data_IF_518247738684
#
_entry.id   IF_518247738684
#
_cell.length_a   1.000
_cell.length_b   1.000
_cell.length_c   1.000
_cell.angle_alpha   90.00
_cell.angle_beta   90.00
_cell.angle_gamma   90.00
#
_symmetry.space_group_name_H-M   'P 1'
#
loop_
_entity.id
_entity.type
_entity.pdbx_description
1 polymer ?
#
# COMPACT_ATOMS: atom_id res chain seq x y z
N UNK A 1 15.21 37.62 5.84
CA UNK A 1 13.64 37.26 5.76
C UNK A 1 13.11 36.69 6.71
N UNK A 2 11.78 36.56 7.25
CA UNK A 2 11.33 35.95 7.47
C UNK A 2 10.70 34.26 6.91
N UNK A 3 10.78 33.74 7.54
CA UNK A 3 10.54 32.10 6.89
C UNK A 3 8.79 31.90 6.48
N UNK A 4 9.11 31.97 5.51
CA UNK A 4 7.78 31.92 5.16
C UNK A 4 6.86 30.12 5.43
N UNK A 5 5.64 30.48 5.79
CA UNK A 5 5.34 29.50 6.40
C UNK A 5 4.09 28.62 5.84
N UNK A 6 4.04 27.45 5.22
CA UNK A 6 2.84 26.64 4.77
C UNK A 6 2.15 25.27 5.64
N UNK A 7 1.04 25.73 4.65
CA UNK A 7 -0.10 24.48 5.86
C UNK A 7 0.48 23.41 4.86
N UNK A 8 0.64 22.62 6.06
CA UNK A 8 1.46 20.92 6.04
C UNK A 8 -0.44 20.35 5.99
N UNK A 9 -0.37 19.05 4.89
CA UNK A 9 -1.76 18.18 5.26
C UNK A 9 -1.94 18.10 6.40
N UNK A 10 -2.82 17.35 7.77
CA UNK A 10 -3.26 17.04 8.57
C UNK A 10 -2.72 15.95 9.01
N UNK A 11 -2.95 15.25 7.68
CA UNK A 11 -2.89 13.79 7.69
C UNK A 11 -1.60 13.15 7.07
N UNK A 12 -1.88 11.97 7.61
CA UNK A 12 -0.29 11.17 7.00
C UNK A 12 -0.51 9.75 7.03
N UNK A 13 -0.10 9.44 5.80
CA UNK A 13 0.00 7.54 5.81
C UNK A 13 0.89 6.96 6.17
N UNK A 14 0.47 6.30 7.16
CA UNK A 14 1.97 5.02 7.62
C UNK A 14 2.13 3.83 7.40
N UNK A 15 2.73 3.83 6.22
CA UNK A 15 2.96 2.42 5.41
C UNK A 15 3.64 1.04 6.24
N UNK A 16 3.02 0.16 6.69
CA UNK A 16 3.43 -1.05 7.07
C UNK A 16 5.02 -1.47 6.44
N UNK A 17 5.91 -1.18 7.28
CA UNK A 17 7.62 -2.23 6.71
C UNK A 17 7.62 -2.99 7.44
N UNK A 18 8.30 -3.79 6.27
CA UNK A 18 8.71 -5.41 6.48
C UNK A 18 10.50 -5.49 6.78
N UNK A 19 10.66 -6.05 8.23
CA UNK A 19 11.98 -6.23 7.98
C UNK A 19 12.70 -7.20 7.10
N UNK A 20 14.08 -6.51 7.11
CA UNK A 20 14.78 -7.18 5.80
C UNK A 20 14.53 -8.97 5.54
N UNK A 21 14.77 -9.90 6.43
CA UNK A 21 14.88 -10.94 7.13
C UNK A 21 13.06 -11.84 6.47
N UNK A 22 12.30 -11.43 6.71
CA UNK A 22 11.08 -11.57 6.25
C UNK A 22 10.78 -10.85 4.82
N UNK A 23 11.09 -10.06 4.40
CA UNK A 23 11.28 -9.05 3.33
C UNK A 23 12.24 -10.39 2.08
N UNK A 24 13.21 -10.91 2.67
CA UNK A 24 13.83 -11.89 1.68
C UNK A 24 13.25 -13.14 1.63
N UNK A 25 12.35 -13.69 2.64
CA UNK A 25 11.41 -15.13 2.17
C UNK A 25 9.92 -14.80 1.69
N UNK A 26 9.39 -13.20 1.99
CA UNK A 26 8.59 -12.78 0.96
C UNK A 26 8.64 -13.10 -0.42
N UNK A 27 9.88 -12.48 -0.85
CA UNK A 27 10.28 -12.24 -1.90
C UNK A 27 10.60 -12.89 -2.83
N UNK A 28 10.94 -14.32 -1.43
CA UNK A 28 11.55 -15.64 -2.61
C UNK A 28 10.40 -16.45 -3.02
N UNK A 29 9.31 -16.86 -2.29
CA UNK A 29 7.82 -17.59 -2.04
C UNK A 29 7.28 -16.43 -3.14
N UNK A 30 6.72 -15.09 -3.26
CA UNK A 30 6.49 -14.44 -4.55
C UNK A 30 7.11 -14.51 -5.91
N UNK A 31 8.57 -14.68 -5.85
CA UNK A 31 9.33 -15.06 -7.13
C UNK A 31 8.92 -16.58 -7.42
N UNK A 32 8.88 -17.08 -7.10
CA UNK A 32 8.56 -19.00 -6.83
C UNK A 32 7.04 -18.78 -7.44
N UNK A 33 6.19 -18.42 -7.15
CA UNK A 33 4.88 -18.84 -7.93
C UNK A 33 4.54 -17.63 -9.45
N UNK A 34 5.36 -16.71 -8.54
CA UNK A 34 5.75 -15.32 -10.28
C UNK A 34 6.55 -15.63 -11.42
N UNK A 35 7.22 -16.98 -11.34
CA UNK A 35 8.37 -17.65 -11.82
C UNK A 35 6.72 -18.74 -13.07
N UNK A 36 5.83 -18.89 -12.24
CA UNK A 36 4.69 -20.43 -13.02
C UNK A 36 3.93 -18.86 -13.99
N UNK A 37 4.20 -18.10 -13.67
CA UNK A 37 3.52 -17.62 -14.27
C UNK A 37 4.20 -16.72 -16.00
N UNK A 38 5.16 -17.24 -15.86
CA UNK A 38 6.51 -16.77 -16.86
C UNK A 38 5.98 -17.85 -18.20
N UNK A 39 5.30 -17.18 -19.25
CA UNK A 39 4.93 -18.53 -20.86
C UNK A 39 6.34 -18.54 -21.12
N UNK A 40 6.86 -19.90 -20.94
CA UNK A 40 7.75 -20.81 -21.85
C UNK A 40 7.01 -21.15 -22.81
N UNK A 41 6.65 -20.41 -23.95
CA UNK A 41 6.52 -20.63 -25.30
C UNK A 41 7.16 -22.22 -25.73
N UNK A 42 6.53 -23.28 -25.76
CA UNK A 42 7.03 -24.57 -26.07
C UNK A 42 6.30 -25.36 -26.93
N UNK A 43 6.41 -26.14 -28.09
CA UNK A 43 4.88 -26.05 -29.20
C UNK A 43 4.81 -27.72 -29.04
N UNK A 44 3.93 -27.97 -27.13
CA UNK A 44 3.84 -29.41 -27.08
C UNK A 44 2.83 -29.53 -26.33
N UNK A 45 2.08 -30.86 -26.71
CA UNK A 45 0.77 -30.87 -25.40
C UNK A 45 1.14 -30.84 -24.31
N UNK A 46 2.19 -31.20 -23.45
CA UNK A 46 2.96 -30.36 -22.45
C UNK A 46 2.31 -29.43 -21.99
N UNK A 47 3.14 -28.07 -22.96
CA UNK A 47 2.75 -27.25 -22.87
C UNK A 47 1.32 -26.20 -22.92
N UNK A 48 0.14 -27.28 -23.48
CA UNK A 48 -1.09 -26.72 -23.12
C UNK A 48 -1.70 -26.93 -21.81
N UNK A 49 -1.31 -27.92 -21.03
CA UNK A 49 -1.43 -27.42 -19.83
C UNK A 49 -0.91 -27.00 -18.97
N UNK A 50 0.35 -26.69 -18.65
CA UNK A 50 1.15 -25.61 -18.27
C UNK A 50 0.53 -23.99 -18.65
N UNK A 51 0.15 -23.70 -19.85
CA UNK A 51 -0.23 -22.96 -20.31
C UNK A 51 -1.88 -22.63 -19.84
N UNK A 52 -2.70 -23.53 -19.00
CA UNK A 52 -3.49 -23.45 -18.42
C UNK A 52 -3.29 -22.91 -17.12
N UNK A 53 -2.34 -23.85 -16.40
CA UNK A 53 -1.97 -23.61 -15.38
C UNK A 53 -1.24 -21.85 -14.86
N UNK A 54 -0.38 -21.54 -16.07
CA UNK A 54 0.16 -20.32 -16.07
C UNK A 54 -1.10 -19.54 -15.95
N UNK A 55 -1.88 -19.60 -16.66
CA UNK A 55 -3.28 -18.19 -17.46
C UNK A 55 -4.22 -18.53 -15.46
N UNK A 56 -4.45 -19.54 -14.93
CA UNK A 56 -5.12 -19.48 -14.05
C UNK A 56 -4.44 -18.76 -12.99
N UNK A 57 -2.88 -18.86 -12.67
CA UNK A 57 -2.43 -18.44 -11.90
C UNK A 57 -1.93 -17.08 -11.69
N UNK A 58 -2.08 -16.24 -13.80
CA UNK A 58 -1.93 -15.18 -13.69
C UNK A 58 -3.15 -14.22 -13.45
N UNK A 59 -4.40 -15.19 -13.18
CA UNK A 59 -5.59 -14.53 -12.55
C UNK A 59 -5.72 -14.51 -11.39
N UNK A 60 -4.92 -14.77 -10.53
CA UNK A 60 -4.90 -14.45 -9.04
C UNK A 60 -3.94 -13.57 -8.45
N UNK A 61 -3.10 -13.06 -9.72
CA UNK A 61 -2.28 -12.38 -9.08
C UNK A 61 -2.10 -10.69 -10.04
N UNK A 62 -1.96 -9.73 -9.63
CA UNK A 62 -1.72 -8.30 -9.92
C UNK A 62 -0.87 -7.74 -10.31
N UNK A 63 -0.01 -7.01 -11.38
CA UNK A 63 1.75 -6.98 -11.23
C UNK A 63 1.27 -5.30 -11.82
N UNK A 64 2.48 -4.71 -11.69
CA UNK A 64 2.36 -3.44 -11.54
C UNK A 64 1.63 -2.45 -11.04
N UNK A 65 2.00 -1.15 -11.07
CA UNK A 65 1.27 -0.18 -10.17
C UNK A 65 -0.29 -0.29 -10.51
N UNK A 66 -0.54 0.54 -11.55
CA UNK A 66 -2.05 0.28 -12.26
C UNK A 66 -2.79 -0.44 -12.10
N UNK A 67 -2.33 -1.71 -12.47
CA UNK A 67 -3.11 -3.06 -12.02
C UNK A 67 -3.49 -3.49 -10.88
N UNK A 68 -2.46 -3.33 -9.87
CA UNK A 68 -2.93 -2.94 -8.33
C UNK A 68 -3.62 -1.94 -8.05
N UNK A 69 -3.38 -0.76 -8.46
CA UNK A 69 -4.52 0.25 -7.93
C UNK A 69 -5.50 0.06 -8.51
N UNK A 70 -6.05 -0.68 -9.92
CA UNK A 70 -7.86 -0.71 -10.45
C UNK A 70 -7.96 -2.14 -9.42
N UNK A 71 -7.37 -3.07 -9.10
CA UNK A 71 -7.89 -4.41 -8.37
C UNK A 71 -8.43 -3.98 -6.79
N UNK A 72 -7.53 -2.73 -6.48
CA UNK A 72 -7.97 -2.29 -5.16
C UNK A 72 -8.98 -1.32 -4.99
N UNK A 73 -9.05 -0.44 -6.17
CA UNK A 73 -10.34 0.05 -6.19
C UNK A 73 -11.72 -0.69 -6.44
N UNK A 74 -11.41 -1.80 -6.82
CA UNK A 74 -12.79 -3.29 -6.90
C UNK A 74 -12.94 -3.65 -6.03
N UNK A 75 -11.68 -3.54 -4.74
CA UNK A 75 -12.03 -4.16 -3.77
C UNK A 75 -11.94 -6.16 -4.16
N UNK A 76 -11.21 -6.32 -5.06
CA UNK A 76 -10.90 -7.89 -5.29
C UNK A 76 -9.02 -8.20 -4.75
N UNK A 77 -8.46 -7.57 -4.49
CA UNK A 77 -7.15 -7.02 -3.25
C UNK A 77 -7.31 -8.17 -2.31
N UNK A 78 -6.57 -9.27 -1.74
CA UNK A 78 -6.43 -9.33 -0.50
C UNK A 78 -5.04 -8.87 0.72
N UNK A 79 -4.06 -9.04 -0.58
CA UNK A 79 -2.58 -8.28 -0.42
C UNK A 79 -2.23 -7.41 -1.34
N UNK A 80 -1.73 -6.48 -0.84
CA UNK A 80 -1.02 -5.79 -1.66
C UNK A 80 0.25 -5.53 -1.48
N UNK A 81 1.81 -5.24 -2.25
CA UNK A 81 3.22 -5.14 -1.51
C UNK A 81 3.46 -4.09 -2.69
N UNK A 82 4.18 -3.04 -2.18
CA UNK A 82 4.76 -1.79 -2.90
C UNK A 82 5.66 -1.92 -2.37
N UNK A 83 6.76 -1.13 -3.59
CA UNK A 83 8.15 -0.99 -3.57
C UNK A 83 7.96 0.50 -3.17
N UNK A 84 9.29 0.25 -1.90
CA UNK A 84 9.48 1.78 -0.97
C UNK A 84 9.63 2.91 -1.67
N UNK A 85 10.32 2.65 -3.53
CA UNK A 85 10.05 4.42 -3.93
C UNK A 85 9.11 4.77 -4.07
N UNK A 86 7.69 4.15 -5.01
CA UNK A 86 6.32 4.45 -4.96
C UNK A 86 5.51 4.80 -3.85
N UNK A 87 5.60 4.15 -2.86
CA UNK A 87 4.91 5.08 -1.28
C UNK A 87 5.75 6.23 -0.80
N UNK A 88 6.95 6.46 -1.04
CA UNK A 88 7.84 8.03 -0.69
C UNK A 88 6.54 8.75 -0.27
N UNK A 89 7.05 9.02 0.59
CA UNK A 89 6.22 10.23 0.93
C UNK A 89 5.48 11.49 -0.12
N UNK A 90 4.62 11.36 -1.19
CA UNK A 90 4.09 12.26 -1.77
C UNK A 90 2.43 12.38 -2.26
N UNK A 91 1.93 13.21 -2.67
CA UNK A 91 0.23 13.20 -3.16
C UNK A 91 0.10 11.71 -3.83
N UNK A 92 0.64 11.28 -4.32
CA UNK A 92 0.36 9.88 -5.03
C UNK A 92 0.44 8.86 -3.60
N UNK A 93 1.08 8.82 -3.08
CA UNK A 93 1.49 7.45 -2.03
C UNK A 93 0.35 7.93 -0.92
N UNK A 94 -0.33 9.38 -0.72
CA UNK A 94 -1.02 9.76 0.14
C UNK A 94 -2.44 9.41 -0.43
N UNK A 95 -2.72 9.51 -1.72
CA UNK A 95 -3.69 8.79 -2.85
C UNK A 95 -4.14 7.32 -2.37
N UNK A 96 -2.71 6.69 -2.57
CA UNK A 96 -2.89 4.50 -2.80
C UNK A 96 -3.00 4.79 -1.25
N UNK A 97 -2.09 5.03 -0.34
CA UNK A 97 -2.98 5.01 0.89
C UNK A 97 -3.63 5.14 1.36
N UNK A 98 -4.30 6.22 1.18
CA UNK A 98 -5.97 6.52 1.70
C UNK A 98 -6.75 5.25 1.07
N UNK A 99 -6.55 5.08 -0.28
CA UNK A 99 -7.44 3.83 -1.08
C UNK A 99 -6.90 2.39 -0.22
N UNK A 100 -5.92 2.35 -0.29
CA UNK A 100 -5.42 1.02 0.57
C UNK A 100 -6.36 0.93 2.18
N UNK A 101 -6.15 1.83 2.67
CA UNK A 101 -6.84 2.33 4.27
C UNK A 101 -8.15 1.82 4.18
N UNK A 102 -9.02 2.43 3.22
CA UNK A 102 -10.34 2.39 2.70
C UNK A 102 -10.95 1.28 2.41
N UNK A 103 -10.13 0.29 1.81
CA UNK A 103 -10.46 -1.02 1.27
C UNK A 103 -10.18 -2.12 2.37
N UNK A 104 -9.35 -1.78 3.40
CA UNK A 104 -9.25 -2.95 4.48
C UNK A 104 -7.59 -3.69 3.56
N UNK A 105 -7.69 -3.78 2.75
CA UNK A 105 -6.73 -4.20 2.23
C UNK A 105 -5.19 -4.82 3.15
N UNK A 106 -4.68 -5.81 3.12
CA UNK A 106 -3.20 -6.02 3.91
C UNK A 106 -2.40 -5.73 3.03
N UNK A 107 -1.47 -4.78 3.64
CA UNK A 107 -0.18 -4.10 2.64
C UNK A 107 0.86 -4.00 3.28
N UNK A 108 1.91 -3.83 2.31
CA UNK A 108 3.03 -3.58 2.74
C UNK A 108 3.96 -3.03 2.09
N UNK A 109 5.16 -2.27 2.68
CA UNK A 109 6.61 -2.01 1.57
C UNK A 109 7.44 -2.67 1.76
N UNK A 110 7.80 -2.75 0.43
CA UNK A 110 9.40 -3.64 0.60
C UNK A 110 10.19 -2.69 0.39
N UNK A 111 11.52 -3.00 0.79
CA UNK A 111 13.00 -1.97 -0.05
C UNK A 111 13.75 -3.36 -1.27
N UNK A 112 13.53 -2.17 -2.46
CA UNK A 112 13.97 -3.06 -3.58
C UNK A 112 13.15 -4.35 -4.09
N UNK A 113 12.06 -3.90 -3.73
CA UNK A 113 11.43 -4.76 -4.61
C UNK A 113 10.96 -5.20 -6.15
N UNK A 114 11.21 -4.10 -6.82
CA UNK A 114 11.91 -4.03 -8.72
C UNK A 114 13.10 -4.66 -8.52
N UNK A 115 13.68 -4.70 -7.82
CA UNK A 115 15.37 -5.02 -7.70
C UNK A 115 15.74 -6.33 -7.75
N UNK A 116 14.50 -7.05 -7.07
CA UNK A 116 14.32 -8.71 -6.90
C UNK A 116 13.91 -9.03 -7.60
N UNK A 117 12.34 -8.61 -8.11
CA UNK A 117 10.75 -9.22 -9.32
C UNK A 117 11.22 -9.37 -10.19
N UNK A 118 11.57 -7.91 -10.72
CA UNK A 118 11.96 -7.81 -11.91
C UNK A 118 13.05 -8.96 -12.39
N UNK A 119 13.94 -9.17 -12.11
CA UNK A 119 14.99 -9.99 -12.66
C UNK A 119 13.92 -11.68 -12.91
N UNK A 120 13.32 -11.90 -11.96
CA UNK A 120 12.57 -13.27 -11.55
C UNK A 120 11.97 -13.17 -12.72
N UNK A 121 10.85 -12.21 -13.00
CA UNK A 121 9.99 -12.02 -13.76
C UNK A 121 10.03 -12.03 -15.60
N UNK A 122 11.41 -11.27 -15.60
CA UNK A 122 12.06 -10.90 -17.27
C UNK A 122 10.87 -9.46 -17.06
N UNK A 123 10.82 -8.68 -16.51
CA UNK A 123 10.12 -7.35 -16.57
C UNK A 123 11.32 -6.48 -16.31
N UNK A 124 10.85 -4.79 -16.89
CA UNK A 124 11.57 -3.75 -16.96
C UNK A 124 11.43 -3.32 -15.52
N UNK A 125 10.94 -2.96 -14.94
CA UNK A 125 10.75 -3.00 -13.54
C UNK A 125 8.96 -3.59 -13.05
N UNK A 126 9.77 -3.65 -11.38
CA UNK A 126 8.02 -4.29 -10.96
C UNK A 126 7.56 -3.46 -9.62
N UNK A 127 6.87 -2.51 -9.53
CA UNK A 127 6.81 -1.55 -8.65
C UNK A 127 5.44 -1.81 -7.55
N UNK A 128 4.69 -2.65 -8.00
CA UNK A 128 3.59 -3.37 -7.15
C UNK A 128 3.28 -4.77 -7.25
N UNK A 129 3.07 -5.12 -6.92
CA UNK A 129 2.58 -6.87 -6.60
C UNK A 129 0.95 -6.67 -6.06
N UNK A 130 -0.20 -7.25 -6.40
CA UNK A 130 -1.73 -7.78 -5.15
C UNK A 130 -1.61 -8.80 -5.79
N UNK A 131 -1.91 -9.68 -4.85
CA UNK A 131 -2.74 -11.00 -4.84
C UNK A 131 -4.54 -10.74 -4.60
N UNK A 132 -5.02 -11.35 -5.81
CA UNK A 132 -6.94 -11.24 -5.06
C UNK A 132 -7.28 -12.32 -4.37
N UNK A 133 -8.59 -11.71 -4.44
CA UNK A 133 -9.19 -12.82 -3.84
C UNK A 133 -9.39 -14.13 -4.27
N UNK A 134 -8.67 -14.94 -3.05
CA UNK A 134 -8.84 -16.63 -3.13
C UNK A 134 -8.53 -16.94 -2.06
N UNK A 135 -8.57 -18.61 -1.86
CA UNK A 135 -8.13 -19.57 -1.05
C UNK A 135 -6.60 -19.46 -1.59
N UNK A 136 -5.51 -19.07 -0.96
CA UNK A 136 -3.86 -19.17 -1.43
C UNK A 136 -3.21 -19.33 -0.15
N UNK A 137 -2.13 -20.16 0.27
CA UNK A 137 -1.14 -20.20 1.09
C UNK A 137 -0.70 -19.11 1.23
N UNK A 138 -0.30 -18.86 -0.08
CA UNK A 138 1.10 -17.18 0.27
C UNK A 138 0.31 -16.11 0.82
N UNK A 139 -1.01 -16.33 0.39
CA UNK A 139 -2.21 -15.11 1.68
C UNK A 139 -1.89 -15.15 3.03
N UNK A 140 -2.17 -16.47 3.17
CA UNK A 140 -2.42 -16.29 4.37
C UNK A 140 -0.67 -16.04 4.98
N UNK A 141 0.24 -16.42 4.98
CA UNK A 141 1.46 -16.44 5.09
C UNK A 141 1.85 -14.93 5.30
N UNK A 142 1.50 -13.98 4.02
CA UNK A 142 1.57 -12.22 4.06
C UNK A 142 0.87 -11.90 4.75
N UNK A 143 -0.63 -12.10 4.96
CA UNK A 143 -1.06 -11.46 6.05
C UNK A 143 -0.80 -11.59 7.52
N UNK A 144 0.52 -12.33 7.65
CA UNK A 144 1.18 -12.53 9.04
C UNK A 144 2.18 -11.30 9.25
N UNK A 145 3.11 -11.02 7.82
CA UNK A 145 4.02 -9.98 8.21
C UNK A 145 3.35 -8.78 7.07
N UNK A 146 2.13 -8.71 7.16
CA UNK A 146 1.78 -7.50 6.27
C UNK A 146 0.19 -6.61 7.42
N UNK A 147 0.20 -5.71 7.26
CA UNK A 147 -0.61 -5.04 8.31
C UNK A 147 -1.71 -3.82 7.08
N UNK A 148 -2.54 -3.53 7.92
CA UNK A 148 -3.21 -2.62 7.02
C UNK A 148 -2.77 -0.95 7.04
N UNK A 149 -2.93 0.00 6.77
CA UNK A 149 -2.49 1.23 5.96
C UNK A 149 -3.36 1.90 7.17
N UNK A 150 -2.29 2.82 7.89
CA UNK A 150 -2.95 3.61 8.84
C UNK A 150 -2.96 5.03 8.67
N UNK A 151 -3.92 5.88 8.89
CA UNK A 151 -3.97 6.75 8.56
C UNK A 151 -4.51 7.82 10.09
N UNK A 152 -3.22 8.72 9.84
CA UNK A 152 -2.60 9.64 11.41
C UNK A 152 -3.24 10.30 11.30
N UNK A 153 -3.83 11.12 12.24
CA UNK A 153 -4.01 12.86 12.29
C UNK A 153 -2.67 13.69 12.66
N UNK A 154 -2.06 14.08 12.38
CA UNK A 154 -1.06 15.05 13.02
C UNK A 154 -1.88 16.04 14.26
N UNK A 155 -1.99 15.79 15.43
CA UNK A 155 -2.42 16.74 16.13
C UNK A 155 -1.69 17.61 16.53
N UNK A 156 -0.72 18.47 16.27
CA UNK A 156 -0.23 19.54 16.26
C UNK A 156 -0.82 20.07 14.89
N UNK A 157 -2.11 20.30 14.97
CA UNK A 157 -2.45 22.03 14.63
C UNK A 157 -2.25 22.91 15.17
N UNK A 158 -1.30 23.94 15.00
CA UNK A 158 -1.08 25.33 15.47
C UNK A 158 -2.24 26.03 14.80
N UNK A 159 -3.25 25.64 15.96
CA UNK A 159 -4.33 26.52 16.10
C UNK A 159 -4.08 27.83 16.58
N UNK A 160 -3.94 28.73 15.67
CA UNK A 160 -3.60 30.28 16.06
C UNK A 160 -5.01 30.07 16.29
N UNK A 161 -6.26 30.13 17.70
CA UNK A 161 -6.85 31.17 18.31
C UNK A 161 -5.99 32.75 18.91
N UNK A 162 -6.35 33.68 18.01
CA UNK A 162 -5.64 34.56 18.01
C UNK A 162 -5.66 34.74 19.66
N UNK A 163 -5.24 35.15 20.38
CA UNK A 163 -5.10 35.67 21.94
C UNK A 163 -5.84 36.87 21.25
N UNK A 164 -6.89 37.01 20.89
CA UNK A 164 -7.83 38.49 21.52
C UNK A 164 -7.86 38.45 22.76
N UNK A 165 -7.91 39.44 22.96
CA UNK A 165 -8.21 40.28 24.69
C UNK A 165 -9.63 40.29 24.31
N UNK A 166 -10.39 38.99 24.76
CA UNK A 166 -11.38 39.35 25.21
C UNK A 166 -11.73 39.70 26.22
N UNK A 167 -12.00 41.47 26.32
CA UNK A 167 -12.62 41.73 27.38
C UNK A 167 -13.87 41.47 27.68
N UNK A 168 -13.39 40.84 29.31
CA UNK A 168 -14.86 40.57 30.08
C UNK A 168 -15.35 41.28 30.21
N UNK A 169 -16.42 41.32 29.48
CA UNK A 169 -17.86 41.57 29.97
C UNK A 169 -18.75 41.32 31.00
N UNK A 170 -18.58 41.44 32.14
CA UNK A 170 -19.19 41.18 33.54
C UNK A 170 -20.22 40.76 32.92
N UNK A 171 -20.85 40.24 32.87
CA UNK A 171 -22.32 40.10 32.78
C UNK A 171 -22.80 39.99 34.47
N UNK A 172 -23.28 41.41 34.53
CA UNK A 172 -24.12 41.11 36.41
C UNK A 172 -25.25 39.98 36.45
N UNK A 173 -24.92 39.14 37.00
CA UNK A 173 -26.06 38.67 37.34
C UNK A 173 -25.94 39.32 38.47
N UNK A 174 -27.54 40.06 38.25
CA UNK A 174 -28.96 40.13 39.44
C UNK A 174 -29.43 38.82 39.73
N UNK A 175 -28.92 38.48 40.76
CA UNK A 175 -30.10 37.55 41.81
C UNK A 175 -30.84 38.48 42.54
N UNK A 176 -32.47 38.45 42.26
CA UNK A 176 -32.88 38.73 43.34
C UNK A 176 -33.28 38.17 44.06
N UNK A 177 -33.11 37.90 45.18
CA UNK A 177 -34.73 37.60 46.59
C UNK A 177 -35.81 38.35 46.08
#
# INVERSE_FOLDING_TARGET
MPPKRFLKLPITVQWPEIDDENATEIIRRLSARLKLIRKKRKNSESAQLEARECSAERKNFSIGLNEVIRDLEKRRLQVAVFDHDVVKPSGIAFQIGALAASTGVHTARLNNLSADLSAALNYHSVSAVGIRQGEDELVAFLKQHTSHVLLQKKEQVDTFIPKGTVKSNKLKTQSKI
#
